data_IF_857423577007
#
_entry.id   IF_857423577007
#
_cell.length_a   1.000
_cell.length_b   1.000
_cell.length_c   1.000
_cell.angle_alpha   90.00
_cell.angle_beta   90.00
_cell.angle_gamma   90.00
#
_symmetry.space_group_name_H-M   'P 1'
#
loop_
_entity.id
_entity.type
_entity.pdbx_description
1 polymer ?
#
# COMPACT_ATOMS: atom_id res chain seq x y z
N UNK A 1 -9.46 -9.95 -32.44
CA UNK A 1 -10.31 -9.44 -31.68
C UNK A 1 -9.60 -9.71 -30.69
N UNK A 2 -9.48 -8.18 -30.10
CA UNK A 2 -9.19 -7.67 -28.39
C UNK A 2 -9.12 -8.64 -27.75
N UNK A 3 -8.88 -9.97 -27.50
CA UNK A 3 -9.19 -10.72 -26.19
C UNK A 3 -9.12 -10.13 -24.42
N UNK A 4 -10.10 -8.94 -24.27
CA UNK A 4 -10.84 -8.66 -23.44
C UNK A 4 -10.80 -9.37 -22.26
N UNK A 5 -10.55 -9.13 -21.04
CA UNK A 5 -10.45 -9.81 -19.73
C UNK A 5 -12.15 -9.64 -19.11
N UNK A 6 -12.85 -10.91 -18.98
CA UNK A 6 -13.78 -10.82 -18.66
C UNK A 6 -14.60 -10.29 -17.01
N UNK A 7 -14.10 -9.43 -16.46
CA UNK A 7 -13.76 -8.34 -15.57
C UNK A 7 -13.64 -7.10 -15.69
N UNK A 8 -13.05 -6.83 -16.91
CA UNK A 8 -12.66 -5.76 -17.33
C UNK A 8 -14.08 -4.40 -16.66
N UNK A 9 -13.56 -3.26 -16.43
CA UNK A 9 -14.08 -2.07 -16.32
C UNK A 9 -14.17 -0.99 -16.94
N UNK A 10 -14.72 -0.03 -17.44
CA UNK A 10 -14.77 1.11 -18.14
C UNK A 10 -14.19 1.85 -16.95
N UNK A 11 -13.07 2.98 -17.35
CA UNK A 11 -12.06 3.25 -17.12
C UNK A 11 -11.89 4.52 -18.33
N UNK A 12 -11.32 6.49 -17.23
CA UNK A 12 -11.38 7.18 -18.39
C UNK A 12 -10.09 7.01 -18.96
N UNK A 13 -9.79 7.04 -20.05
CA UNK A 13 -8.73 7.31 -20.88
C UNK A 13 -7.05 7.47 -20.38
N UNK A 14 -7.38 8.66 -19.43
CA UNK A 14 -6.42 9.15 -18.81
C UNK A 14 -6.11 8.21 -17.39
N UNK A 15 -6.84 7.49 -16.82
CA UNK A 15 -6.88 6.68 -15.58
C UNK A 15 -6.44 4.78 -16.30
N UNK A 16 -7.31 4.61 -17.37
CA UNK A 16 -6.04 3.40 -17.85
C UNK A 16 -4.65 3.47 -18.62
N UNK A 17 -4.35 4.78 -18.69
CA UNK A 17 -3.14 5.44 -19.08
C UNK A 17 -1.86 5.40 -17.68
N UNK A 18 -3.00 5.67 -16.35
CA UNK A 18 -2.31 6.09 -15.18
C UNK A 18 -2.25 4.07 -15.20
N UNK A 19 -3.06 3.32 -14.80
CA UNK A 19 -2.96 1.94 -14.33
C UNK A 19 -1.68 1.29 -15.40
N UNK A 20 -1.77 1.43 -16.69
CA UNK A 20 -0.64 0.74 -17.21
C UNK A 20 0.76 1.34 -17.14
N UNK A 21 1.31 2.52 -16.72
CA UNK A 21 2.50 3.08 -16.28
C UNK A 21 2.56 2.53 -14.96
N UNK A 22 1.57 2.25 -13.94
CA UNK A 22 1.89 2.17 -12.53
C UNK A 22 2.28 0.39 -12.55
N UNK A 23 1.70 -0.56 -13.46
CA UNK A 23 2.08 -2.18 -13.64
C UNK A 23 3.70 -2.05 -14.69
N UNK A 24 3.99 -1.39 -15.48
CA UNK A 24 5.42 -1.13 -15.51
C UNK A 24 6.28 -1.31 -14.82
N UNK A 25 6.12 -0.31 -13.90
CA UNK A 25 7.13 0.16 -12.99
C UNK A 25 7.01 0.81 -11.10
N UNK A 26 5.81 0.05 -11.20
CA UNK A 26 5.30 -0.15 -9.57
C UNK A 26 5.32 1.46 -9.05
N UNK A 27 6.07 2.54 -9.82
CA UNK A 27 6.15 4.13 -9.01
C UNK A 27 4.67 4.52 -9.53
N UNK A 28 3.66 4.66 -8.21
CA UNK A 28 2.66 5.49 -8.72
C UNK A 28 2.94 7.21 -8.89
N UNK A 29 3.83 7.66 -7.85
CA UNK A 29 4.11 8.93 -8.07
C UNK A 29 4.39 9.54 -9.30
N UNK A 30 5.66 8.47 -9.86
CA UNK A 30 6.00 8.84 -11.32
C UNK A 30 4.80 8.30 -12.39
N UNK A 31 4.40 7.71 -12.82
CA UNK A 31 2.95 7.26 -13.32
C UNK A 31 2.30 8.26 -13.55
N UNK A 32 1.69 9.05 -11.91
CA UNK A 32 0.71 10.36 -12.18
C UNK A 32 1.35 11.81 -13.36
N UNK A 33 2.70 11.76 -12.38
CA UNK A 33 3.69 12.69 -13.54
C UNK A 33 3.93 12.38 -14.68
N UNK A 34 3.72 11.25 -15.34
CA UNK A 34 3.70 10.88 -16.62
C UNK A 34 2.50 11.30 -17.32
N UNK A 35 1.25 10.78 -16.59
CA UNK A 35 0.05 10.87 -16.80
C UNK A 35 -0.36 12.67 -17.10
N UNK A 36 -0.02 13.52 -16.73
CA UNK A 36 -0.14 15.22 -16.63
C UNK A 36 -0.81 15.46 -15.39
N UNK A 37 -0.72 14.63 -14.32
CA UNK A 37 -1.14 15.17 -13.08
C UNK A 37 -0.59 16.07 -12.75
N UNK A 38 -0.81 17.22 -12.12
CA UNK A 38 -0.12 18.10 -11.00
C UNK A 38 1.10 17.18 -9.90
N UNK A 39 2.29 17.57 -10.23
CA UNK A 39 3.75 16.88 -9.40
C UNK A 39 3.45 17.21 -8.01
N UNK A 40 3.27 18.42 -7.71
CA UNK A 40 3.02 18.86 -5.98
C UNK A 40 2.37 17.60 -5.67
N UNK A 41 1.29 17.23 -5.72
CA UNK A 41 0.44 16.61 -5.30
C UNK A 41 0.54 14.80 -5.93
N UNK A 42 1.41 14.49 -7.02
CA UNK A 42 1.63 13.62 -7.57
C UNK A 42 1.41 12.29 -6.60
N UNK A 43 1.96 11.63 -5.22
CA UNK A 43 1.74 10.99 -4.34
C UNK A 43 0.73 10.72 -3.87
N UNK A 44 0.03 11.87 -3.49
CA UNK A 44 -1.12 11.79 -2.87
C UNK A 44 -2.31 11.50 -3.87
N UNK A 45 -2.40 12.01 -4.80
CA UNK A 45 -3.01 11.75 -6.19
C UNK A 45 -3.24 10.22 -6.78
N UNK A 46 -1.69 9.46 -6.85
CA UNK A 46 -1.34 8.06 -6.78
C UNK A 46 -2.23 7.60 -6.25
N UNK A 47 -2.01 7.66 -4.76
CA UNK A 47 -2.54 6.75 -3.22
C UNK A 47 -4.52 6.49 -3.35
N UNK A 48 -4.87 7.90 -3.81
CA UNK A 48 -6.21 7.79 -4.06
C UNK A 48 -6.69 7.58 -5.86
N UNK A 49 -6.20 7.56 -6.32
CA UNK A 49 -6.16 6.59 -7.58
C UNK A 49 -6.38 5.16 -7.25
N UNK A 50 -4.98 4.79 -6.66
CA UNK A 50 -5.08 3.26 -6.24
C UNK A 50 -5.94 3.22 -5.14
N UNK A 51 -6.93 3.39 -4.76
CA UNK A 51 -8.00 3.56 -3.61
C UNK A 51 -9.15 3.38 -4.38
N UNK A 52 -8.86 3.61 -5.65
CA UNK A 52 -10.26 3.11 -6.07
C UNK A 52 -10.39 1.96 -6.54
N UNK A 53 -11.68 1.17 -6.65
CA UNK A 53 -11.88 -0.11 -7.09
C UNK A 53 -11.46 -0.26 -8.85
N UNK A 54 -12.49 0.72 -9.53
CA UNK A 54 -12.33 0.75 -10.71
C UNK A 54 -10.67 0.92 -11.30
N UNK A 55 -10.03 1.50 -10.66
CA UNK A 55 -8.69 1.74 -10.98
C UNK A 55 -8.19 0.54 -10.65
N UNK A 56 -8.07 -0.29 -9.72
CA UNK A 56 -7.58 -1.50 -9.19
C UNK A 56 -7.98 -2.10 -10.38
N UNK A 57 -8.78 -2.41 -10.80
CA UNK A 57 -9.16 -3.80 -11.51
C UNK A 57 -8.47 -2.98 -12.99
N UNK A 58 -8.13 -1.79 -13.33
CA UNK A 58 -7.65 -1.35 -14.79
C UNK A 58 -6.35 -2.21 -14.66
N UNK A 59 -5.85 -1.62 -13.05
CA UNK A 59 -4.13 -2.84 -12.76
C UNK A 59 -3.93 -3.93 -13.26
N UNK A 60 -5.31 -4.72 -12.76
CA UNK A 60 -4.87 -6.02 -12.63
C UNK A 60 -5.10 -6.72 -14.43
N UNK A 61 -5.34 -5.48 -14.73
CA UNK A 61 -6.39 -6.08 -16.55
C UNK A 61 -4.80 -6.11 -17.47
N UNK A 62 -4.10 -4.69 -17.12
CA UNK A 62 -3.21 -4.27 -17.79
C UNK A 62 -2.22 -5.68 -17.11
N UNK A 63 -1.73 -5.96 -16.04
CA UNK A 63 -1.07 -6.90 -15.64
C UNK A 63 -1.50 -8.68 -16.33
N UNK A 64 -2.58 -9.05 -16.71
CA UNK A 64 -3.38 -10.15 -17.18
C UNK A 64 -2.99 -10.09 -18.85
N UNK A 65 -2.79 -9.13 -19.91
CA UNK A 65 -2.37 -8.54 -20.67
C UNK A 65 -0.88 -8.20 -20.97
N UNK A 66 -0.29 -8.03 -20.04
CA UNK A 66 1.44 -8.32 -19.89
C UNK A 66 1.23 -9.72 -19.95
N UNK A 67 0.93 -10.47 -18.79
CA UNK A 67 0.94 -12.25 -18.69
C UNK A 67 0.51 -12.92 -19.97
N UNK A 68 -0.14 -12.65 -20.91
CA UNK A 68 -0.72 -13.21 -21.74
C UNK A 68 0.00 -13.02 -23.07
N UNK A 69 1.01 -11.78 -22.77
CA UNK A 69 2.48 -11.69 -23.79
C UNK A 69 3.56 -12.09 -23.39
N UNK A 70 3.33 -12.79 -21.94
CA UNK A 70 4.84 -13.44 -21.71
C UNK A 70 5.68 -12.28 -21.00
N UNK A 71 5.20 -11.26 -20.70
CA UNK A 71 5.51 -10.06 -19.21
C UNK A 71 6.27 -10.55 -18.31
N UNK A 72 7.12 -10.51 -17.53
CA UNK A 72 6.88 -11.20 -16.29
C UNK A 72 6.62 -9.86 -15.11
N UNK A 73 5.67 -10.00 -14.14
CA UNK A 73 5.25 -9.08 -13.28
C UNK A 73 6.25 -8.96 -12.46
N UNK A 74 6.55 -7.78 -12.17
CA UNK A 74 7.87 -7.11 -11.28
C UNK A 74 7.06 -7.28 -9.67
N UNK A 75 7.73 -7.85 -8.99
CA UNK A 75 7.62 -8.18 -7.31
C UNK A 75 6.77 -7.01 -7.00
N UNK A 76 7.63 -5.96 -7.10
CA UNK A 76 7.38 -4.72 -6.43
C UNK A 76 5.72 -4.06 -6.92
N UNK A 77 5.49 -4.80 -7.98
CA UNK A 77 4.27 -4.16 -9.06
C UNK A 77 3.27 -5.35 -8.12
N UNK A 78 3.48 -6.64 -8.00
CA UNK A 78 2.94 -7.60 -7.17
C UNK A 78 2.60 -7.23 -5.69
N UNK A 79 3.34 -7.06 -4.70
CA UNK A 79 3.13 -5.98 -3.38
C UNK A 79 1.86 -5.12 -3.61
N UNK A 80 2.44 -4.40 -4.46
CA UNK A 80 1.54 -3.19 -4.71
C UNK A 80 0.21 -3.20 -4.76
N UNK A 81 0.09 -4.09 -6.15
CA UNK A 81 -1.30 -4.18 -6.02
C UNK A 81 -2.14 -5.31 -4.94
N UNK A 82 -1.44 -6.22 -4.48
CA UNK A 82 -2.11 -6.90 -3.28
C UNK A 82 -2.52 -6.04 -1.99
N UNK A 83 -1.43 -4.69 -1.90
CA UNK A 83 -2.02 -3.45 -0.96
C UNK A 83 -2.95 -2.62 -1.30
N UNK A 84 -2.83 -2.48 -2.84
CA UNK A 84 -4.11 -1.42 -3.25
C UNK A 84 -5.43 -2.12 -3.45
N UNK A 85 -5.58 -3.73 -3.80
CA UNK A 85 -6.81 -4.36 -4.33
C UNK A 85 -7.56 -4.35 -2.20
N UNK A 86 -6.32 -4.34 -0.98
CA UNK A 86 -6.67 -4.49 0.36
C UNK A 86 -7.26 -3.28 0.61
N UNK A 87 -6.95 -2.01 0.39
CA UNK A 87 -7.35 -0.74 0.49
C UNK A 87 -8.52 -0.16 -0.72
N UNK A 88 -8.61 -0.92 -1.50
CA UNK A 88 -9.99 -0.66 -2.24
C UNK A 88 -11.10 -1.39 -1.66
N UNK A 89 -11.17 -2.81 -1.07
CA UNK A 89 -11.84 -2.94 -0.65
C UNK A 89 -12.44 -2.53 0.90
N UNK A 90 -11.48 -1.76 1.51
CA UNK A 90 -11.78 -0.95 2.72
C UNK A 90 -12.47 0.26 2.01
N UNK A 91 -12.27 1.00 0.90
CA UNK A 91 -12.74 2.10 0.09
C UNK A 91 -13.78 2.23 -0.44
N UNK A 92 -14.14 0.71 -0.89
CA UNK A 92 -15.01 0.63 -1.85
C UNK A 92 -15.87 1.10 -2.20
N UNK A 93 -16.84 1.75 -1.26
CA UNK A 93 -18.11 2.47 -1.35
C UNK A 93 -18.38 3.56 -0.94
N UNK A 94 -17.11 4.44 -1.08
CA UNK A 94 -16.45 6.07 -1.33
C UNK A 94 -16.68 6.52 -2.12
N UNK A 95 -17.45 5.97 -3.51
CA UNK A 95 -17.89 6.32 -4.73
C UNK A 95 -18.96 5.50 -4.98
N UNK A 96 -20.33 5.75 -5.95
CA UNK A 96 -20.84 4.19 -6.59
C UNK A 96 -20.26 3.82 -7.66
N UNK A 97 -19.31 4.50 -8.44
CA UNK A 97 -18.53 4.07 -9.35
C UNK A 97 -17.72 2.98 -9.11
N UNK A 98 -16.83 3.23 -7.61
CA UNK A 98 -15.97 2.18 -7.19
C UNK A 98 -16.78 0.85 -6.28
N UNK A 99 -18.45 0.91 -5.97
CA UNK A 99 -19.21 0.61 -5.00
C UNK A 99 -19.64 -1.05 -6.34
N UNK A 100 -19.42 -0.23 -7.79
CA UNK A 100 -20.08 -1.36 -8.75
C UNK A 100 -18.94 -1.93 -9.55
N UNK A 101 -18.03 -1.66 -8.72
CA UNK A 101 -16.76 -1.89 -9.30
C UNK A 101 -15.68 -3.25 -8.80
N UNK A 102 -16.52 -3.64 -7.51
CA UNK A 102 -16.19 -4.64 -6.32
C UNK A 102 -16.71 -5.92 -6.70
N UNK A 103 -17.44 -6.05 -7.59
CA UNK A 103 -17.65 -8.13 -7.96
C UNK A 103 -16.40 -7.73 -8.94
N UNK A 104 -16.30 -7.09 -10.09
CA UNK A 104 -15.05 -6.97 -10.52
C UNK A 104 -13.67 -7.23 -10.14
N UNK A 105 -13.28 -6.70 -8.83
CA UNK A 105 -12.28 -6.42 -8.41
C UNK A 105 -12.16 -7.97 -7.57
N UNK A 106 -13.20 -8.41 -7.06
CA UNK A 106 -13.02 -9.86 -6.89
C UNK A 106 -12.38 -10.83 -7.40
N UNK A 107 -13.08 -11.18 -8.65
CA UNK A 107 -13.17 -11.68 -9.69
C UNK A 107 -11.54 -11.38 -10.16
N UNK A 108 -11.29 -10.30 -10.58
CA UNK A 108 -9.63 -10.05 -10.95
C UNK A 108 -8.73 -10.78 -9.99
N UNK A 109 -8.81 -10.11 -8.90
CA UNK A 109 -7.98 -10.60 -7.95
C UNK A 109 -7.74 -12.09 -7.42
N UNK A 110 -9.05 -12.72 -7.74
CA UNK A 110 -9.05 -14.17 -7.97
C UNK A 110 -8.48 -14.87 -8.57
N UNK A 111 -8.15 -14.29 -10.18
CA UNK A 111 -7.51 -14.74 -11.07
C UNK A 111 -5.80 -14.18 -10.88
N UNK A 112 -5.88 -12.89 -10.61
CA UNK A 112 -4.69 -13.12 -10.32
C UNK A 112 -3.69 -13.80 -9.19
N UNK A 113 -4.61 -14.14 -7.78
CA UNK A 113 -3.76 -15.04 -7.21
C UNK A 113 -3.51 -16.19 -7.52
N UNK A 114 -4.68 -16.78 -8.42
CA UNK A 114 -4.44 -17.99 -9.27
C UNK A 114 -3.10 -17.89 -10.23
N UNK A 115 -2.71 -16.99 -11.10
CA UNK A 115 -1.43 -17.02 -11.64
C UNK A 115 -0.10 -16.61 -11.08
N UNK A 116 -0.23 -16.06 -10.02
CA UNK A 116 0.77 -15.12 -9.32
C UNK A 116 1.49 -16.09 -7.73
N UNK A 117 0.42 -16.75 -7.17
CA UNK A 117 0.74 -17.59 -5.80
C UNK A 117 0.89 -16.78 -5.07
N UNK A 118 -0.49 -16.30 -5.14
CA UNK A 118 -0.76 -15.71 -3.35
C UNK A 118 -1.62 -16.17 -2.71
N UNK A 119 -0.48 -17.07 -1.80
CA UNK A 119 -1.17 -17.71 -0.53
C UNK A 119 -1.83 -16.87 0.06
N UNK A 120 -2.95 -17.35 1.23
CA UNK A 120 -3.22 -16.01 2.36
C UNK A 120 -3.04 -15.97 3.71
N UNK A 121 -1.40 -16.46 3.68
CA UNK A 121 -0.60 -16.51 4.66
C UNK A 121 -0.12 -14.63 4.73
N UNK A 122 -0.19 -14.19 3.98
CA UNK A 122 0.10 -12.41 4.40
C UNK A 122 -0.42 -11.74 5.26
N UNK A 123 -1.40 -11.73 5.85
CA UNK A 123 -1.41 -11.30 7.15
C UNK A 123 -0.89 -11.59 8.54
N UNK A 124 0.19 -11.02 8.28
CA UNK A 124 1.60 -10.78 9.26
C UNK A 124 2.09 -11.76 10.21
N UNK A 125 2.98 -12.15 8.81
CA UNK A 125 4.36 -12.90 9.12
C UNK A 125 5.48 -12.01 8.78
N UNK A 126 6.28 -11.27 10.06
CA UNK A 126 7.51 -10.47 9.75
C UNK A 126 8.30 -11.73 9.74
N UNK A 127 9.35 -11.84 8.68
CA UNK A 127 10.33 -12.60 8.76
C UNK A 127 11.40 -12.51 10.39
N UNK A 128 11.35 -13.47 11.63
CA UNK A 128 12.49 -13.26 12.52
C UNK A 128 13.68 -13.26 11.15
N UNK A 129 14.73 -12.14 12.29
CA UNK A 129 16.24 -12.26 11.55
C UNK A 129 16.68 -13.75 11.74
N UNK A 130 16.35 -14.72 12.00
CA UNK A 130 17.07 -15.91 12.45
C UNK A 130 16.97 -16.77 11.46
N UNK A 131 16.41 -16.40 10.46
CA UNK A 131 16.12 -17.75 9.26
C UNK A 131 17.55 -17.61 7.98
N UNK A 132 17.76 -16.48 8.13
CA UNK A 132 18.84 -15.87 7.09
C UNK A 132 20.02 -16.78 7.54
N UNK A 133 20.62 -18.39 8.09
CA UNK A 133 21.56 -18.80 8.13
C UNK A 133 21.46 -20.18 8.09
N UNK A 134 21.25 -20.90 7.10
CA UNK A 134 21.50 -22.19 7.24
C UNK A 134 22.68 -22.90 6.43
N UNK A 135 23.81 -23.48 7.65
CA UNK A 135 24.26 -24.50 6.77
C UNK A 135 24.96 -25.32 8.13
N UNK A 136 23.66 -26.11 7.99
CA UNK A 136 23.88 -27.62 8.14
C UNK A 136 24.01 -28.75 9.76
N UNK A 137 24.15 -30.20 9.46
CA UNK A 137 23.09 -30.50 10.44
C UNK A 137 24.00 -31.57 10.91
N UNK A 138 23.02 -31.99 12.02
CA UNK A 138 23.45 -32.84 13.41
C UNK A 138 23.95 -32.56 14.32
N UNK A 139 24.30 -33.05 15.60
CA UNK A 139 24.67 -33.92 16.52
C UNK A 139 24.11 -33.86 17.99
N UNK A 140 23.45 -35.17 18.61
CA UNK A 140 22.83 -35.44 20.10
C UNK A 140 22.74 -34.38 21.06
N UNK A 141 21.50 -35.08 22.02
CA UNK A 141 21.81 -34.73 23.09
C UNK A 141 21.89 -35.53 24.34
N UNK A 142 23.07 -34.52 25.22
CA UNK A 142 23.69 -35.07 26.03
C UNK A 142 24.61 -33.83 26.79
N UNK A 143 23.65 -33.68 28.12
CA UNK A 143 24.76 -33.93 29.81
C UNK A 143 25.46 -32.52 29.82
N UNK A 144 24.92 -31.09 30.09
CA UNK A 144 25.87 -31.11 31.62
C UNK A 144 25.53 -29.84 32.61
N UNK A 145 24.82 -30.15 33.88
CA UNK A 145 25.08 -29.95 34.78
C UNK A 145 25.89 -28.89 34.96
N UNK A 146 25.99 -27.83 35.78
CA UNK A 146 27.02 -27.29 37.26
C UNK A 146 27.21 -26.00 36.80
N UNK A 147 26.71 -25.10 37.25
CA UNK A 147 27.77 -24.27 38.34
C UNK A 147 29.12 -23.43 37.81
N UNK A 148 28.94 -22.05 37.92
CA UNK A 148 29.82 -21.22 38.86
C UNK A 148 29.00 -19.52 39.29
N UNK A 149 28.96 -19.17 40.52
CA UNK A 149 28.59 -17.71 40.73
C UNK A 149 29.49 -17.08 40.48
N UNK A 150 29.10 -15.60 41.02
CA UNK A 150 29.72 -14.87 41.37
C UNK A 150 28.97 -13.16 41.09
N UNK A 151 28.18 -13.09 42.31
CA UNK A 151 28.53 -11.94 43.43
C UNK A 151 27.93 -10.43 42.62
N UNK A 152 26.84 -10.13 43.78
CA UNK A 152 26.15 -9.11 44.13
C UNK A 152 27.44 -7.50 43.98
N UNK A 153 27.00 -6.43 44.32
CA UNK A 153 25.29 -5.87 44.96
C UNK A 153 24.89 -4.56 44.50
N UNK A 154 23.58 -4.86 44.79
CA UNK A 154 23.28 -3.25 45.62
C UNK A 154 22.98 -2.35 44.93
N UNK A 155 21.58 -1.59 45.53
CA UNK A 155 21.20 -0.25 45.56
C UNK A 155 20.72 0.01 44.21
N UNK A 156 19.24 0.89 43.74
CA UNK A 156 18.46 1.35 45.02
C UNK A 156 16.90 1.53 43.86
N UNK A 157 15.65 1.27 45.35
CA UNK A 157 14.42 1.72 44.86
C UNK A 157 14.27 2.98 45.06
N UNK A 158 14.00 3.96 44.03
CA UNK A 158 12.97 5.37 43.93
C UNK A 158 12.51 4.92 43.46
N UNK A 159 10.87 5.07 43.72
CA UNK A 159 9.74 5.33 43.02
C UNK A 159 9.94 7.48 43.58
N UNK A 160 9.26 7.81 42.62
CA UNK A 160 8.94 9.49 42.59
C UNK A 160 8.58 10.07 41.44
N UNK A 161 7.39 11.22 41.87
CA UNK A 161 6.43 11.58 40.76
C UNK A 161 6.50 12.98 40.47
N UNK A 162 5.69 13.49 39.34
CA UNK A 162 5.35 15.07 39.37
C UNK A 162 5.42 15.38 38.25
N UNK A 163 4.72 16.05 37.28
CA UNK A 163 4.96 17.32 36.12
C UNK A 163 3.85 17.17 35.44
N UNK A 164 2.88 18.53 35.65
CA UNK A 164 2.04 18.84 34.94
C UNK A 164 2.65 19.58 34.24
N UNK A 165 2.85 20.18 33.29
CA UNK A 165 2.65 21.73 32.84
C UNK A 165 2.62 21.87 31.12
N UNK A 166 1.48 22.94 30.78
CA UNK A 166 0.80 23.90 30.18
C UNK A 166 2.18 24.17 28.64
N UNK A 167 1.14 24.16 27.60
CA UNK A 167 2.02 24.82 26.49
C UNK A 167 1.47 25.50 25.19
N UNK A 168 0.47 25.83 25.38
CA UNK A 168 -0.44 26.66 24.62
C UNK A 168 0.56 27.60 23.33
N UNK A 169 0.56 27.26 22.45
CA UNK A 169 0.95 27.87 20.82
C UNK A 169 0.30 27.89 19.83
N UNK A 170 -0.36 29.55 20.08
CA UNK A 170 -0.62 30.59 18.64
C UNK A 170 -1.96 30.04 17.99
N UNK A 171 -3.25 31.18 18.65
CA UNK A 171 -4.00 31.53 17.26
C UNK A 171 -3.36 31.81 16.03
N UNK A 172 -4.12 31.76 15.35
CA UNK A 172 -4.36 32.02 13.63
C UNK A 172 -5.47 32.61 13.15
N UNK A 173 -5.67 34.28 13.27
CA UNK A 173 -6.34 34.69 13.22
C UNK A 173 -7.37 34.60 11.71
N UNK A 174 -8.23 34.50 11.22
CA UNK A 174 -9.16 34.09 10.01
C UNK A 174 -8.51 35.22 8.96
N UNK A 175 -8.73 34.53 7.67
CA UNK A 175 -8.36 35.59 6.38
C UNK A 175 -9.53 36.73 6.80
N UNK A 176 -8.95 37.95 5.55
CA UNK A 176 -9.89 38.72 5.20
C UNK A 176 -10.34 38.79 3.98
N UNK A 177 -11.49 39.63 3.81
CA UNK A 177 -12.48 39.00 2.88
C UNK A 177 -12.11 39.77 2.06
N UNK A 178 -12.03 39.33 0.35
CA UNK A 178 -11.38 40.70 -1.18
C UNK A 178 -12.57 41.39 -0.67
N UNK A 179 -12.46 42.96 -1.20
CA UNK A 179 -12.98 43.87 -1.84
C UNK A 179 -13.65 43.86 -2.93
N UNK A 180 -14.94 44.09 -3.49
CA UNK A 180 -15.43 44.02 -4.42
C UNK A 180 -15.17 45.37 -5.59
N UNK A 181 -15.05 44.77 -6.71
CA UNK A 181 -14.98 45.49 -7.54
C UNK A 181 -15.82 46.97 -7.51
N UNK A 182 -16.07 48.36 -7.38
CA UNK A 182 -16.75 49.39 -7.48
C UNK A 182 -17.21 49.63 -9.30
N UNK A 183 -18.46 49.24 -9.46
CA UNK A 183 -19.00 49.69 -10.71
C UNK A 183 -19.09 50.68 -10.62
N UNK A 184 -18.80 51.72 -11.43
CA UNK A 184 -19.04 52.70 -12.26
C UNK A 184 -20.02 53.05 -13.12
N UNK A 185 -21.54 53.71 -12.74
CA UNK A 185 -22.49 54.59 -13.55
C UNK A 185 -21.61 55.48 -14.60
#
# INVERSE_FOLDING_TARGET
>A
MEDGVAWAVEVLPRERSFARRVTRHGNGGLATAEVGYAEANARSRASTLLARAEIVVACLEEVELDRRKGIPLLPVVRRKLADSVARARKRGGATARSAAALPSLEQAFGEFRRHYGIEDGWAGATPSPSQACGLGPSLSPGEREGAARSDGPLLREREGPGGEADGRVRGIAPPVPPLAPRTTL
#
